data_IF_575336668865
#
_entry.id   IF_575336668865
#
_cell.length_a   1.000
_cell.length_b   1.000
_cell.length_c   1.000
_cell.angle_alpha   90.00
_cell.angle_beta   90.00
_cell.angle_gamma   90.00
#
_symmetry.space_group_name_H-M   'P 1'
#
loop_
_entity.id
_entity.type
_entity.pdbx_description
1 polymer ?
#
# COMPACT_ATOMS: atom_id res chain seq x y z
N UNK A 1 -11.61 3.92 -15.99
CA UNK A 1 -11.05 3.64 -14.42
C UNK A 1 -10.37 2.39 -14.31
N UNK A 2 -9.30 2.60 -13.26
CA UNK A 2 -8.21 1.99 -13.47
C UNK A 2 -8.32 0.72 -12.75
N UNK A 3 -8.38 -0.53 -13.09
CA UNK A 3 -8.33 -2.09 -12.59
C UNK A 3 -7.89 -2.20 -11.17
N UNK A 4 -7.04 -1.26 -10.74
CA UNK A 4 -6.29 -1.24 -9.34
C UNK A 4 -7.02 -0.64 -8.72
N UNK A 5 -7.13 0.13 -8.75
CA UNK A 5 -8.15 1.16 -8.27
C UNK A 5 -7.47 1.57 -6.81
N UNK A 6 -6.46 1.58 -6.96
CA UNK A 6 -5.48 2.34 -5.84
C UNK A 6 -6.12 3.57 -5.53
N UNK A 7 -6.07 3.82 -3.93
CA UNK A 7 -6.54 5.01 -3.54
C UNK A 7 -5.48 6.02 -3.47
N UNK A 8 -5.61 7.61 -3.72
CA UNK A 8 -4.53 8.71 -4.28
C UNK A 8 -3.63 8.65 -2.92
N UNK A 9 -4.39 8.67 -1.96
CA UNK A 9 -3.07 8.17 -0.69
C UNK A 9 -2.23 7.93 -0.46
N UNK A 10 -2.49 6.80 -0.68
CA UNK A 10 -1.80 5.23 -0.83
C UNK A 10 -1.21 4.99 -1.95
N UNK A 11 -0.95 6.02 -3.41
CA UNK A 11 -0.34 5.61 -4.13
C UNK A 11 1.05 6.60 -3.78
N UNK A 12 0.62 7.92 -3.77
CA UNK A 12 1.18 9.06 -3.17
C UNK A 12 2.59 8.58 -1.98
N UNK A 13 1.77 7.98 -1.01
CA UNK A 13 2.62 7.43 0.24
C UNK A 13 3.40 6.60 -0.76
N UNK A 14 3.23 5.56 -1.23
CA UNK A 14 4.08 4.48 -2.07
C UNK A 14 5.07 5.06 -3.11
N UNK A 15 4.91 5.91 -3.77
CA UNK A 15 6.02 6.72 -4.47
C UNK A 15 7.04 7.36 -3.73
N UNK A 16 6.36 7.71 -2.04
CA UNK A 16 7.19 8.28 -1.40
C UNK A 16 8.10 7.64 -0.68
N UNK A 17 8.06 6.60 -1.19
CA UNK A 17 9.10 5.33 0.04
C UNK A 17 9.31 4.26 -1.00
N UNK A 18 10.80 3.99 -1.82
CA UNK A 18 11.35 3.26 -2.62
C UNK A 18 11.51 1.77 -1.94
N UNK A 19 11.28 1.81 -1.13
CA UNK A 19 11.78 0.20 -0.62
C UNK A 19 9.78 -0.43 -0.34
N UNK A 20 8.62 0.40 0.17
CA UNK A 20 7.49 -0.03 0.43
C UNK A 20 7.30 0.27 -0.66
N UNK A 21 7.21 0.54 -2.52
CA UNK A 21 7.17 0.31 -3.50
C UNK A 21 8.12 -1.16 -3.94
N UNK A 22 8.70 -1.33 -4.01
CA UNK A 22 9.53 -2.52 -4.18
C UNK A 22 8.83 -3.82 -3.68
N UNK A 23 8.68 -3.63 -2.53
CA UNK A 23 8.29 -4.66 -1.68
C UNK A 23 7.10 -4.88 -2.40
N UNK A 24 6.00 -3.92 -2.55
CA UNK A 24 4.14 -4.00 -2.73
C UNK A 24 4.80 -4.80 -4.29
N UNK A 25 5.31 -4.15 -5.25
CA UNK A 25 5.50 -4.96 -6.76
C UNK A 25 6.07 -6.77 -6.41
N UNK A 26 6.66 -6.75 -5.67
CA UNK A 26 7.21 -8.16 -5.23
C UNK A 26 5.93 -9.33 -4.75
N UNK A 27 4.78 -8.61 -4.07
CA UNK A 27 3.74 -9.15 -3.82
C UNK A 27 3.00 -9.90 -4.64
N UNK A 28 2.51 -11.37 -4.34
CA UNK A 28 1.52 -12.02 -5.47
C UNK A 28 0.05 -10.92 -5.41
N UNK A 29 -0.86 -11.53 -6.43
CA UNK A 29 -2.10 -10.65 -6.48
C UNK A 29 -2.91 -10.91 -5.39
N UNK A 30 -3.08 -12.03 -4.95
CA UNK A 30 -4.07 -12.04 -3.49
C UNK A 30 -3.15 -11.30 -2.53
N UNK A 31 -2.12 -10.99 -2.41
CA UNK A 31 -1.74 -9.90 -1.32
C UNK A 31 -1.74 -8.66 -1.19
N UNK A 32 -1.34 -8.11 -3.09
CA UNK A 32 -1.95 -6.76 -3.32
C UNK A 32 -2.94 -6.56 -2.60
N UNK A 33 -3.78 -7.15 -3.14
CA UNK A 33 -5.78 -7.32 -3.04
C UNK A 33 -6.22 -6.57 -1.55
N UNK A 34 -5.27 -7.73 -0.62
CA UNK A 34 -5.65 -7.19 0.60
C UNK A 34 -5.19 -5.92 1.42
N UNK A 35 -3.78 -5.64 0.82
CA UNK A 35 -3.32 -4.84 1.27
C UNK A 35 -4.07 -3.26 0.33
N UNK A 36 -4.79 -3.33 -0.52
CA UNK A 36 -5.51 -2.48 -0.93
C UNK A 36 -6.88 -1.92 -0.56
N UNK A 37 -7.41 -3.39 -0.22
CA UNK A 37 -8.59 -3.13 0.66
C UNK A 37 -8.39 -2.70 2.11
N UNK A 38 -7.34 -3.04 2.82
CA UNK A 38 -6.91 -2.32 4.01
C UNK A 38 -6.44 -1.09 3.65
N UNK A 39 -6.10 -0.53 2.48
CA UNK A 39 -5.64 0.94 2.39
C UNK A 39 -7.08 1.55 2.75
N UNK A 40 -7.96 1.28 1.75
CA UNK A 40 -10.06 1.62 1.37
C UNK A 40 -10.20 2.36 3.07
N UNK A 41 -9.94 0.82 3.44
CA UNK A 41 -10.40 1.40 4.96
C UNK A 41 -9.73 2.24 6.00
N UNK A 42 -8.92 2.74 5.64
CA UNK A 42 -8.39 4.08 6.31
C UNK A 42 -8.90 5.30 5.98
N UNK A 43 -8.78 6.01 6.96
CA UNK A 43 -9.01 7.19 7.05
C UNK A 43 -8.38 8.75 6.91
N UNK A 44 -7.43 8.29 7.86
CA UNK A 44 -6.17 9.54 7.70
C UNK A 44 -4.74 8.69 6.89
N UNK A 45 -3.98 10.70 6.98
CA UNK A 45 -2.91 9.79 6.06
C UNK A 45 -1.93 9.47 6.92
N UNK A 46 -1.61 9.80 8.00
CA UNK A 46 -1.14 8.50 9.39
C UNK A 46 -1.32 7.09 9.39
N UNK A 47 -2.67 6.37 8.88
CA UNK A 47 -2.72 5.57 8.97
C UNK A 47 -2.23 4.54 7.40
N UNK A 48 -2.19 5.85 6.23
CA UNK A 48 -1.79 5.76 5.45
C UNK A 48 -0.50 5.28 5.19
N UNK A 49 0.48 6.42 5.84
CA UNK A 49 1.62 6.03 6.22
C UNK A 49 2.46 4.91 7.01
N UNK A 50 1.53 4.65 8.06
CA UNK A 50 1.97 3.32 8.84
C UNK A 50 1.90 1.80 8.21
N UNK A 51 0.92 1.74 7.23
CA UNK A 51 0.63 0.65 6.01
C UNK A 51 2.14 0.75 5.47
N UNK A 52 2.11 2.00 4.80
CA UNK A 52 3.04 1.63 3.87
C UNK A 52 4.37 1.70 4.39
N UNK A 53 4.81 1.99 5.72
CA UNK A 53 6.20 1.79 6.79
C UNK A 53 5.65 0.19 6.53
N UNK A 54 5.14 -0.28 6.94
CA UNK A 54 5.10 -1.90 7.26
C UNK A 54 5.20 -2.44 6.07
N UNK A 55 4.74 -1.81 5.02
CA UNK A 55 5.23 -2.73 3.50
C UNK A 55 6.82 -2.73 3.53
N UNK A 56 7.41 -1.13 3.62
CA UNK A 56 9.04 -0.91 3.38
C UNK A 56 9.48 -1.83 4.81
N UNK A 57 9.19 -2.60 5.83
CA UNK A 57 9.53 -3.13 6.79
C UNK A 57 9.90 -4.71 6.21
N UNK A 58 8.80 -5.06 5.03
CA UNK A 58 8.58 -6.70 4.69
C UNK A 58 7.97 -7.07 5.54
N UNK A 59 7.02 -6.26 6.57
CA UNK A 59 6.63 -7.35 7.32
C UNK A 59 4.73 -7.43 6.41
N UNK A 60 4.65 -8.88 7.07
CA UNK A 60 3.39 -9.32 6.03
C UNK A 60 2.24 -8.45 6.80
N UNK A 61 1.32 -8.78 6.20
CA UNK A 61 -0.40 -7.83 7.23
C UNK A 61 -0.94 -9.06 7.62
#
# INVERSE_FOLDING_TARGET
MRPDNIPVGFGLALSGNTAAMNHYSHLSEPQRQAILKKAHDLHTKEEMYTLVATLANGSPL
#
